data_IF_044993916886
#
_entry.id   IF_044993916886
#
_cell.length_a   1.000
_cell.length_b   1.000
_cell.length_c   1.000
_cell.angle_alpha   90.00
_cell.angle_beta   90.00
_cell.angle_gamma   90.00
#
_symmetry.space_group_name_H-M   'P 1'
#
loop_
_entity.id
_entity.type
_entity.pdbx_description
1 polymer ?
#
# COMPACT_ATOMS: atom_id res chain seq x y z
N UNK A 1 -12.73 28.45 0.84
CA UNK A 1 -11.84 28.39 1.11
C UNK A 1 -10.50 28.66 1.09
N UNK A 2 -9.64 29.25 1.70
CA UNK A 2 -8.44 30.04 1.69
C UNK A 2 -7.80 29.26 1.21
N UNK A 3 -7.13 28.71 0.33
CA UNK A 3 -6.12 28.25 -0.30
C UNK A 3 -4.83 29.22 -0.58
N UNK A 4 -4.63 29.94 -0.56
CA UNK A 4 -3.83 31.45 -0.02
C UNK A 4 -2.99 31.24 0.83
N UNK A 5 -3.79 31.44 2.07
CA UNK A 5 -3.77 31.99 3.43
C UNK A 5 -3.33 30.49 4.80
N UNK A 6 -3.99 29.32 3.61
CA UNK A 6 -3.81 28.02 5.05
C UNK A 6 -3.55 26.93 3.74
N UNK A 7 -2.69 26.68 3.15
CA UNK A 7 -2.59 25.39 1.93
C UNK A 7 -2.12 24.32 2.58
N UNK A 8 -3.11 23.62 2.14
CA UNK A 8 -3.28 22.07 2.80
C UNK A 8 -1.92 20.92 2.28
N UNK A 9 -0.90 21.44 2.04
CA UNK A 9 0.41 20.62 1.51
C UNK A 9 1.45 21.42 1.58
N UNK A 10 2.06 21.03 1.88
CA UNK A 10 3.79 21.04 1.64
C UNK A 10 3.90 22.20 1.02
N UNK A 11 4.14 23.92 1.24
CA UNK A 11 4.53 24.49 0.58
C UNK A 11 5.95 24.85 -0.29
N UNK A 12 6.55 24.13 0.58
CA UNK A 12 8.43 23.58 -0.06
C UNK A 12 8.17 22.95 -1.11
N UNK A 13 7.79 21.92 -1.52
CA UNK A 13 7.56 21.04 -2.13
C UNK A 13 6.69 22.12 -3.71
N UNK A 14 5.54 22.41 -3.22
CA UNK A 14 5.13 23.41 -4.69
C UNK A 14 6.05 24.61 -5.07
N UNK A 15 6.88 24.88 -3.92
CA UNK A 15 7.90 26.04 -4.05
C UNK A 15 8.63 25.19 -5.05
N UNK A 16 9.71 24.31 -4.81
CA UNK A 16 10.68 23.29 -5.45
C UNK A 16 10.00 23.46 -6.90
N UNK A 17 8.93 22.53 -7.23
CA UNK A 17 8.61 22.68 -8.29
C UNK A 17 8.39 23.34 -9.72
N UNK A 18 7.89 25.01 -8.68
CA UNK A 18 7.71 26.09 -9.54
C UNK A 18 9.34 27.07 -9.96
N UNK A 19 10.02 26.19 -9.57
CA UNK A 19 11.78 27.24 -9.97
C UNK A 19 11.44 26.59 -11.51
N UNK A 20 12.18 28.08 -11.63
CA UNK A 20 12.67 28.60 -13.23
C UNK A 20 13.80 27.52 -14.21
N UNK A 21 14.47 26.85 -13.08
CA UNK A 21 15.35 25.70 -13.27
C UNK A 21 15.66 24.91 -12.24
N UNK A 22 15.03 23.26 -12.50
CA UNK A 22 15.11 22.50 -12.06
C UNK A 22 15.12 21.03 -12.63
N UNK A 23 15.90 19.96 -12.06
CA UNK A 23 15.72 18.61 -12.63
C UNK A 23 14.29 17.54 -12.30
N UNK A 24 13.65 17.50 -13.20
CA UNK A 24 12.48 16.18 -13.30
C UNK A 24 13.00 14.88 -12.83
N UNK A 25 13.47 14.75 -11.75
CA UNK A 25 13.39 12.94 -11.92
C UNK A 25 12.48 12.47 -11.84
N UNK A 26 11.98 11.59 -12.67
CA UNK A 26 10.23 11.05 -13.08
C UNK A 26 10.85 9.16 -12.87
N UNK A 27 10.76 8.50 -11.75
CA UNK A 27 10.37 7.36 -12.15
C UNK A 27 9.17 6.96 -12.60
N UNK A 28 9.50 5.49 -12.89
CA UNK A 28 8.30 4.78 -13.95
C UNK A 28 7.44 4.40 -12.62
N UNK A 29 7.64 3.84 -11.84
CA UNK A 29 7.18 3.04 -10.67
C UNK A 29 8.03 3.53 -9.48
N UNK A 30 7.31 4.05 -8.31
CA UNK A 30 7.48 4.48 -7.36
C UNK A 30 7.60 3.30 -5.94
N UNK A 31 6.63 2.54 -5.95
CA UNK A 31 6.34 1.67 -5.57
C UNK A 31 6.55 0.10 -5.96
N UNK A 32 7.59 -0.81 -5.30
CA UNK A 32 8.02 -1.95 -5.94
C UNK A 32 8.46 -2.86 -5.09
N UNK A 33 8.58 -4.42 -5.57
CA UNK A 33 9.46 -5.23 -4.34
C UNK A 33 10.88 -4.88 -4.42
N UNK A 34 11.35 -5.06 -2.92
CA UNK A 34 12.90 -5.31 -2.75
C UNK A 34 13.58 -6.19 -3.84
N UNK A 35 14.48 -5.96 -4.90
CA UNK A 35 15.38 -6.66 -6.26
C UNK A 35 14.91 -6.55 -7.46
N UNK A 36 13.64 -5.76 -7.76
CA UNK A 36 13.02 -5.49 -8.62
C UNK A 36 13.37 -4.16 -9.25
N UNK A 37 13.53 -4.57 -10.65
CA UNK A 37 13.67 -3.19 -12.04
C UNK A 37 12.89 -1.76 -11.81
N UNK A 38 13.16 -1.02 -11.38
CA UNK A 38 12.44 0.63 -12.31
C UNK A 38 13.36 1.06 -13.16
N UNK A 39 12.81 1.94 -13.55
CA UNK A 39 13.17 2.89 -14.51
C UNK A 39 12.95 4.28 -14.33
N UNK A 40 14.34 4.98 -14.46
CA UNK A 40 14.20 6.41 -13.72
C UNK A 40 14.24 7.74 -15.36
N UNK A 41 13.70 8.65 -15.52
CA UNK A 41 14.00 9.31 -16.48
C UNK A 41 13.79 10.61 -16.35
N UNK A 42 14.95 10.93 -16.57
CA UNK A 42 15.54 12.66 -15.88
C UNK A 42 15.22 13.66 -17.25
N UNK A 43 14.52 15.23 -17.08
CA UNK A 43 14.34 15.88 -17.83
C UNK A 43 14.56 17.27 -16.66
N UNK A 44 14.80 18.47 -17.77
CA UNK A 44 15.18 19.49 -17.68
C UNK A 44 14.30 20.44 -17.52
N UNK A 45 13.85 21.36 -16.56
CA UNK A 45 12.80 22.48 -16.36
C UNK A 45 14.20 23.68 -16.72
N UNK A 46 13.77 24.99 -17.59
CA UNK A 46 14.64 25.45 -18.18
C UNK A 46 14.50 27.08 -18.90
N UNK A 47 14.08 27.68 -17.87
CA UNK A 47 13.39 29.17 -18.16
C UNK A 47 14.82 30.09 -18.13
N UNK A 48 15.88 29.96 -17.44
CA UNK A 48 16.75 30.71 -17.66
C UNK A 48 17.72 30.47 -18.69
N UNK A 49 17.24 29.75 -19.71
CA UNK A 49 18.39 29.70 -21.40
C UNK A 49 19.93 29.10 -20.84
N UNK A 50 19.91 27.93 -19.86
CA UNK A 50 21.23 27.32 -19.71
C UNK A 50 20.90 26.44 -21.11
N UNK A 51 22.20 26.64 -21.78
CA UNK A 51 22.31 25.59 -22.79
C UNK A 51 23.93 24.97 -23.01
N UNK A 52 24.27 24.42 -24.02
CA UNK A 52 25.29 23.64 -24.39
C UNK A 52 25.54 22.18 -23.03
N UNK A 53 26.98 22.16 -23.67
CA UNK A 53 27.72 20.32 -22.96
C UNK A 53 27.64 20.76 -21.50
N UNK A 54 27.17 19.52 -20.50
CA UNK A 54 26.84 19.21 -19.21
C UNK A 54 26.90 18.02 -18.46
N UNK A 55 27.91 17.84 -17.48
CA UNK A 55 27.56 16.58 -16.70
C UNK A 55 26.62 16.13 -15.75
N UNK A 56 25.86 14.96 -15.97
CA UNK A 56 24.54 14.84 -15.17
C UNK A 56 24.85 13.51 -14.44
N UNK A 57 25.43 14.17 -13.09
CA UNK A 57 25.44 12.84 -12.18
C UNK A 57 24.18 12.30 -11.50
N UNK A 58 23.94 11.48 -11.74
CA UNK A 58 22.70 10.50 -11.11
C UNK A 58 23.05 9.49 -9.37
N UNK A 59 22.51 10.02 -8.76
CA UNK A 59 22.65 9.06 -7.53
C UNK A 59 22.01 8.49 -6.99
N UNK A 60 21.40 6.90 -6.31
CA UNK A 60 20.73 6.62 -5.53
C UNK A 60 21.00 6.42 -4.40
N UNK A 61 20.42 6.61 -2.81
CA UNK A 61 20.77 6.20 -1.92
C UNK A 61 19.59 5.61 -0.84
N UNK A 62 19.37 5.10 -0.37
CA UNK A 62 18.52 4.69 1.07
C UNK A 62 19.10 5.26 2.35
N UNK A 63 18.49 5.59 3.33
CA UNK A 63 19.13 5.95 4.97
C UNK A 63 20.26 5.46 5.46
N UNK A 64 21.06 4.84 4.82
CA UNK A 64 22.35 4.38 5.07
C UNK A 64 23.74 4.15 4.37
N UNK A 65 23.25 4.26 2.82
CA UNK A 65 24.05 4.38 1.62
C UNK A 65 23.52 4.75 0.52
N UNK A 66 24.84 5.49 -0.47
CA UNK A 66 24.92 5.39 -1.61
C UNK A 66 24.97 4.15 -2.22
N UNK A 67 23.94 3.43 -3.22
CA UNK A 67 24.50 2.03 -3.54
C UNK A 67 24.19 2.27 -5.30
N UNK A 68 24.37 3.18 -5.94
CA UNK A 68 24.15 3.83 -7.26
C UNK A 68 24.74 5.22 -7.79
N UNK A 69 25.69 5.49 -8.49
CA UNK A 69 26.18 6.33 -9.04
C UNK A 69 26.47 6.22 -10.75
N UNK A 70 26.46 7.27 -11.15
CA UNK A 70 26.64 7.05 -12.53
C UNK A 70 26.53 8.69 -12.85
N UNK A 71 27.35 9.21 -13.77
CA UNK A 71 27.31 10.23 -14.70
C UNK A 71 27.36 9.75 -16.29
N UNK A 72 26.47 11.48 -16.39
CA UNK A 72 26.23 11.29 -18.80
C UNK A 72 26.58 12.21 -18.78
N UNK A 73 27.22 12.62 -20.04
CA UNK A 73 27.50 13.85 -20.92
C UNK A 73 26.20 14.00 -21.35
N UNK A 74 26.03 15.54 -21.07
CA UNK A 74 24.32 15.55 -21.89
C UNK A 74 24.65 16.73 -22.13
N UNK A 75 23.78 17.64 -23.54
CA UNK A 75 23.34 18.67 -24.10
C UNK A 75 22.03 19.40 -23.60
N UNK A 76 22.04 20.67 -23.26
CA UNK A 76 20.90 21.33 -23.21
C UNK A 76 20.99 21.93 -24.50
N UNK A 77 19.67 22.41 -24.84
CA UNK A 77 18.84 22.77 -26.11
C UNK A 77 19.18 24.89 -25.88
N UNK A 78 18.52 24.73 -24.45
CA UNK A 78 17.97 26.10 -24.55
C UNK A 78 17.17 27.04 -25.47
N UNK A 79 17.09 27.90 -25.36
CA UNK A 79 16.21 29.33 -25.91
C UNK A 79 14.74 29.35 -26.05
N UNK A 80 14.07 28.72 -26.70
CA UNK A 80 12.47 28.44 -26.60
C UNK A 80 12.30 26.89 -26.05
N UNK A 81 13.20 26.25 -25.89
CA UNK A 81 12.84 25.03 -25.43
C UNK A 81 12.96 24.75 -23.84
N UNK A 82 12.16 25.19 -23.17
CA UNK A 82 11.89 25.15 -21.55
C UNK A 82 12.19 23.54 -21.08
N UNK A 83 12.08 22.61 -21.56
CA UNK A 83 11.95 21.23 -20.96
C UNK A 83 12.44 20.37 -22.08
N UNK A 84 13.02 19.56 -21.63
CA UNK A 84 13.55 18.43 -22.56
C UNK A 84 14.46 17.26 -21.58
N UNK A 85 14.13 16.25 -22.34
CA UNK A 85 14.59 14.66 -21.99
C UNK A 85 16.21 14.40 -21.53
N UNK A 86 16.86 15.03 -20.69
CA UNK A 86 18.33 14.56 -20.73
C UNK A 86 18.68 13.38 -21.10
N UNK A 87 18.17 12.08 -19.70
CA UNK A 87 18.70 10.97 -19.75
C UNK A 87 17.26 10.04 -19.34
N UNK A 88 17.25 8.70 -20.24
CA UNK A 88 16.07 7.85 -20.45
C UNK A 88 16.59 6.83 -20.16
N UNK A 89 15.42 5.98 -19.03
CA UNK A 89 15.80 4.42 -19.17
C UNK A 89 16.90 4.05 -18.01
N UNK A 90 17.27 5.17 -17.21
CA UNK A 90 18.43 4.81 -15.93
C UNK A 90 17.42 3.23 -15.12
N UNK A 91 18.06 2.47 -15.43
CA UNK A 91 17.92 1.53 -14.40
C UNK A 91 18.40 1.45 -12.94
N UNK A 92 17.36 1.09 -11.75
CA UNK A 92 17.31 1.19 -10.78
C UNK A 92 17.19 -0.03 -10.02
N UNK A 93 17.84 -0.56 -8.92
CA UNK A 93 17.42 -1.89 -8.45
C UNK A 93 17.53 -2.07 -7.11
N UNK A 94 17.08 -1.44 -6.08
CA UNK A 94 16.74 -1.21 -4.79
C UNK A 94 16.79 -2.22 -3.75
N UNK A 95 17.78 -3.01 -3.03
CA UNK A 95 18.35 -4.41 -2.50
C UNK A 95 17.46 -4.30 -0.89
N UNK A 96 17.01 -3.10 -0.32
CA UNK A 96 16.60 -3.15 1.03
C UNK A 96 15.18 -2.13 0.75
N UNK A 97 14.44 -3.04 1.92
CA UNK A 97 13.28 -2.36 2.22
C UNK A 97 13.42 -1.16 2.86
N UNK A 98 12.43 0.14 2.24
CA UNK A 98 12.24 1.22 3.19
C UNK A 98 12.31 2.84 1.43
N UNK A 99 12.58 3.49 1.98
CA UNK A 99 12.55 4.74 1.34
C UNK A 99 14.28 5.06 0.65
N UNK A 100 14.34 5.35 -0.35
CA UNK A 100 14.86 5.35 -1.51
C UNK A 100 14.95 6.59 -2.29
N UNK A 101 15.80 7.32 -2.54
CA UNK A 101 15.98 8.72 -2.86
C UNK A 101 16.77 9.02 -4.54
N UNK A 102 16.29 8.63 -5.53
CA UNK A 102 17.12 9.35 -6.41
C UNK A 102 17.66 10.90 -6.73
N UNK A 103 18.71 11.36 -6.52
CA UNK A 103 18.97 12.56 -6.86
C UNK A 103 19.99 12.68 -8.37
N UNK A 104 19.54 13.79 -8.56
CA UNK A 104 20.12 14.45 -10.29
C UNK A 104 20.70 15.21 -9.98
N UNK A 105 21.88 15.95 -10.59
CA UNK A 105 22.49 17.03 -10.31
C UNK A 105 23.18 17.28 -11.71
N UNK A 106 23.18 18.44 -11.92
CA UNK A 106 23.72 19.29 -13.57
C UNK A 106 25.07 20.08 -13.61
N UNK A 107 25.81 19.61 -13.68
CA UNK A 107 27.31 20.09 -13.47
C UNK A 107 27.63 20.74 -14.91
N UNK A 108 28.39 21.82 -14.13
CA UNK A 108 29.47 22.86 -15.88
C UNK A 108 30.86 23.14 -15.16
N UNK A 109 31.96 22.22 -15.94
CA UNK A 109 32.96 22.94 -14.63
C UNK A 109 33.20 22.88 -14.13
N UNK A 110 32.48 21.84 -13.17
CA UNK A 110 32.49 21.05 -11.67
C UNK A 110 31.82 22.10 -10.65
N UNK A 111 30.66 23.49 -11.62
CA UNK A 111 29.83 23.83 -10.85
C UNK A 111 28.84 22.99 -11.50
N UNK A 112 27.90 23.41 -10.03
CA UNK A 112 26.47 22.76 -9.79
C UNK A 112 25.43 23.90 -10.45
N UNK A 113 24.74 23.67 -11.47
CA UNK A 113 23.65 24.48 -11.89
C UNK A 113 22.57 24.27 -11.13
N UNK A 114 22.10 23.07 -11.80
CA UNK A 114 20.59 22.70 -10.97
C UNK A 114 20.48 21.51 -9.91
N UNK A 115 19.89 20.89 -9.48
CA UNK A 115 19.06 19.75 -9.24
C UNK A 115 17.93 19.23 -9.06
N UNK A 116 17.62 18.25 -8.63
CA UNK A 116 16.24 17.39 -8.32
C UNK A 116 16.42 16.07 -8.02
N UNK A 117 15.34 15.44 -7.13
CA UNK A 117 14.87 14.34 -6.40
C UNK A 117 13.97 13.95 -7.04
N UNK A 118 14.02 12.27 -6.29
CA UNK A 118 12.36 11.87 -6.50
C UNK A 118 12.83 10.78 -5.45
N UNK A 119 11.73 10.24 -4.90
CA UNK A 119 11.63 9.05 -3.89
C UNK A 119 10.42 8.03 -4.26
N UNK A 120 11.33 6.67 -3.81
CA UNK A 120 11.21 5.47 -4.01
C UNK A 120 10.00 4.79 -2.74
N UNK A 121 9.80 3.82 -2.84
CA UNK A 121 9.25 3.32 -1.99
C UNK A 121 9.54 1.43 -1.99
N UNK A 122 10.27 0.85 -1.24
CA UNK A 122 10.34 -0.32 -2.17
C UNK A 122 9.92 -1.57 -0.55
N UNK A 123 9.01 -2.18 -1.04
CA UNK A 123 8.78 -3.00 -0.33
C UNK A 123 9.21 -5.24 0.17
N UNK A 124 9.70 -5.15 0.86
CA UNK A 124 10.01 -6.85 1.12
C UNK A 124 8.98 -7.42 1.71
N UNK A 125 8.61 -8.78 0.81
CA UNK A 125 7.05 -9.53 0.83
C UNK A 125 8.30 -11.13 1.26
N UNK A 126 8.28 -10.78 2.76
CA UNK A 126 8.67 -11.95 3.90
C UNK A 126 7.35 -13.64 3.64
N UNK A 127 8.01 -13.83 2.93
CA UNK A 127 6.95 -14.94 2.69
C UNK A 127 7.67 -16.30 3.39
N UNK A 128 9.07 -16.21 4.15
CA UNK A 128 8.91 -17.60 4.34
C UNK A 128 9.32 -16.97 5.94
N UNK A 129 8.98 -15.84 6.59
CA UNK A 129 8.09 -15.48 7.81
C UNK A 129 6.67 -16.40 7.83
N UNK A 130 5.43 -16.55 6.99
CA UNK A 130 4.80 -16.97 7.20
C UNK A 130 5.24 -18.57 7.14
N UNK A 131 4.28 -18.92 8.01
CA UNK A 131 5.02 -20.89 8.21
C UNK A 131 3.04 -21.50 7.62
N UNK A 132 3.57 -22.66 7.16
CA UNK A 132 2.33 -23.43 7.07
C UNK A 132 1.06 -23.36 7.67
N UNK A 133 -0.15 -24.16 7.53
CA UNK A 133 -1.08 -24.30 8.32
C UNK A 133 -1.89 -23.15 8.37
N UNK A 134 -2.58 -22.60 7.26
CA UNK A 134 -3.68 -22.34 7.53
C UNK A 134 -4.94 -22.68 6.13
N UNK A 135 -5.95 -22.35 6.32
CA UNK A 135 -7.28 -23.04 5.82
C UNK A 135 -7.69 -21.49 4.76
N UNK A 136 -8.05 -21.62 3.62
CA UNK A 136 -8.29 -20.97 2.52
C UNK A 136 -9.76 -21.14 2.33
N UNK A 137 -10.54 -20.14 2.22
CA UNK A 137 -11.80 -19.99 1.92
C UNK A 137 -11.59 -18.95 0.89
N UNK A 138 -11.98 -19.26 -0.62
CA UNK A 138 -12.02 -18.28 -1.52
C UNK A 138 -12.61 -19.08 -3.23
N UNK A 139 -13.85 -17.78 -3.28
CA UNK A 139 -13.98 -18.34 -4.41
C UNK A 139 -13.81 -17.53 -5.62
N UNK A 140 -12.83 -17.39 -5.81
CA UNK A 140 -12.07 -16.29 -6.77
C UNK A 140 -10.76 -16.72 -7.16
N UNK A 141 -10.45 -18.16 -6.36
CA UNK A 141 -9.31 -18.64 -6.63
C UNK A 141 -7.57 -17.56 -6.72
N UNK A 142 -7.76 -15.97 -6.68
CA UNK A 142 -7.11 -15.15 -6.26
C UNK A 142 -6.16 -15.54 -5.35
N UNK A 143 -6.07 -15.93 -4.13
CA UNK A 143 -5.41 -16.12 -3.03
C UNK A 143 -4.54 -17.44 -3.28
N UNK A 144 -5.79 -17.90 -3.90
CA UNK A 144 -4.78 -20.15 -3.94
C UNK A 144 -3.60 -19.17 -5.14
N UNK A 145 -4.02 -18.62 -6.12
CA UNK A 145 -3.25 -18.56 -7.47
C UNK A 145 -1.81 -17.77 -6.66
N UNK A 146 -2.16 -16.54 -6.07
CA UNK A 146 -1.13 -16.00 -5.59
C UNK A 146 -0.28 -16.86 -4.75
N UNK A 147 -0.86 -17.77 -3.43
CA UNK A 147 0.11 -18.57 -2.67
C UNK A 147 0.70 -19.53 -3.33
N UNK A 148 0.51 -20.43 -4.25
CA UNK A 148 1.29 -21.21 -5.16
C UNK A 148 1.87 -20.44 -6.24
N UNK A 149 1.86 -19.33 -6.58
CA UNK A 149 3.06 -18.86 -7.31
C UNK A 149 4.07 -17.83 -6.23
N UNK A 150 3.44 -17.84 -4.79
CA UNK A 150 4.60 -17.32 -3.82
C UNK A 150 5.44 -18.16 -3.21
N UNK A 151 5.51 -19.60 -3.33
CA UNK A 151 5.77 -20.92 -3.00
C UNK A 151 5.33 -21.33 -1.47
N UNK A 152 3.94 -20.99 -1.18
CA UNK A 152 3.02 -20.96 0.11
C UNK A 152 2.40 -22.53 -0.29
N UNK A 153 3.11 -23.36 0.71
CA UNK A 153 2.39 -24.50 -0.26
C UNK A 153 0.43 -24.97 0.13
N UNK A 154 0.15 -25.30 -0.60
CA UNK A 154 -1.27 -26.12 -0.16
C UNK A 154 -1.76 -25.59 1.28
N UNK A 155 -2.70 -24.63 0.91
CA UNK A 155 -3.50 -24.03 2.25
C UNK A 155 -4.11 -25.04 2.26
N UNK A 156 -5.07 -25.91 3.59
CA UNK A 156 -6.07 -26.39 3.32
C UNK A 156 -7.29 -25.78 3.14
N UNK A 157 -8.10 -26.35 2.20
CA UNK A 157 -9.70 -26.05 1.45
C UNK A 157 -10.41 -26.24 2.71
N UNK A 158 -11.04 -24.94 3.00
CA UNK A 158 -12.16 -25.01 3.82
C UNK A 158 -13.54 -25.70 2.67
N UNK A 159 -13.97 -26.71 3.54
CA UNK A 159 -15.21 -27.66 2.98
C UNK A 159 -16.31 -27.48 3.78
N UNK A 160 -16.77 -26.69 5.02
CA UNK A 160 -17.68 -26.48 6.02
C UNK A 160 -17.20 -27.08 7.43
N UNK A 161 -17.96 -26.59 8.22
CA UNK A 161 -17.51 -26.80 9.89
C UNK A 161 -16.99 -26.21 10.38
N UNK A 162 -16.09 -26.79 11.34
CA UNK A 162 -14.44 -26.28 11.98
C UNK A 162 -13.35 -26.59 11.01
N UNK A 163 -12.67 -25.20 10.49
CA UNK A 163 -11.44 -25.33 9.84
C UNK A 163 -10.24 -26.50 10.43
N UNK A 164 -9.75 -27.19 9.94
CA UNK A 164 -8.45 -27.92 10.58
C UNK A 164 -7.88 -27.72 11.14
N UNK A 165 -7.10 -26.47 11.25
CA UNK A 165 -5.77 -25.44 10.80
C UNK A 165 -6.53 -24.72 12.14
N UNK A 166 -5.19 -23.27 12.90
CA UNK A 166 -5.97 -22.35 13.70
C UNK A 166 -6.40 -20.93 13.01
N UNK A 167 -6.30 -20.66 11.81
CA UNK A 167 -6.17 -19.76 11.01
C UNK A 167 -7.01 -19.92 9.96
N UNK A 168 -8.27 -19.40 9.67
CA UNK A 168 -9.04 -19.51 8.22
C UNK A 168 -8.40 -17.96 7.37
N UNK A 169 -8.28 -17.92 6.29
CA UNK A 169 -8.56 -16.68 5.32
C UNK A 169 -9.53 -16.78 4.07
N UNK A 170 -9.96 -15.76 4.23
CA UNK A 170 -11.30 -15.17 3.30
C UNK A 170 -10.93 -14.80 2.33
N UNK A 171 -11.03 -14.98 0.96
CA UNK A 171 -10.80 -14.37 -0.24
C UNK A 171 -12.16 -13.74 -0.51
N UNK A 172 -12.89 -14.27 -1.81
CA UNK A 172 -13.90 -13.74 -2.33
C UNK A 172 -15.62 -14.54 -1.62
N UNK A 173 -15.13 -15.47 -0.57
CA UNK A 173 -15.47 -15.91 -0.12
C UNK A 173 -17.03 -15.37 0.93
N UNK A 174 -18.10 -15.58 0.24
CA UNK A 174 -19.18 -15.25 1.07
C UNK A 174 -19.90 -15.52 2.87
N UNK A 175 -19.91 -14.78 3.64
CA UNK A 175 -19.87 -16.26 4.99
C UNK A 175 -21.51 -16.98 4.70
N UNK A 176 -21.10 -17.64 5.96
CA UNK A 176 -22.04 -18.75 5.69
C UNK A 176 -23.73 -18.07 6.03
N UNK A 177 -24.15 -18.63 4.74
CA UNK A 177 -25.86 -17.79 4.66
C UNK A 177 -26.78 -19.10 5.40
N UNK A 178 -27.55 -18.72 6.55
CA UNK A 178 -28.75 -19.52 7.16
C UNK A 178 -27.92 -20.48 8.08
N UNK A 179 -28.91 -20.70 9.16
CA UNK A 179 -28.65 -21.55 10.74
C UNK A 179 -27.78 -20.61 11.76
N UNK A 180 -27.82 -21.05 12.99
CA UNK A 180 -28.68 -20.22 13.84
C UNK A 180 -26.98 -19.55 13.96
N UNK A 181 -27.76 -18.40 15.31
CA UNK A 181 -26.80 -17.06 16.19
C UNK A 181 -25.47 -18.16 16.26
N UNK A 182 -25.48 -19.19 16.80
CA UNK A 182 -24.16 -20.19 17.36
C UNK A 182 -24.01 -21.04 15.84
N UNK A 183 -23.00 -20.58 15.00
CA UNK A 183 -22.44 -21.85 13.83
C UNK A 183 -21.16 -21.83 14.30
N UNK A 184 -20.55 -23.66 14.37
CA UNK A 184 -19.23 -23.94 14.47
C UNK A 184 -18.07 -23.01 14.42
N UNK A 185 -17.85 -22.56 13.39
CA UNK A 185 -16.90 -21.55 12.92
C UNK A 185 -16.79 -20.48 14.07
N UNK A 186 -17.89 -19.47 14.18
CA UNK A 186 -17.57 -18.85 15.41
C UNK A 186 -17.49 -19.14 17.07
N UNK A 187 -17.87 -20.69 16.84
CA UNK A 187 -17.27 -21.25 17.99
C UNK A 187 -16.00 -21.64 18.34
N UNK A 188 -15.38 -21.98 16.78
CA UNK A 188 -14.13 -22.26 16.72
C UNK A 188 -13.10 -20.93 16.83
N UNK A 189 -13.60 -19.68 16.54
CA UNK A 189 -13.11 -18.36 16.66
C UNK A 189 -12.57 -18.08 18.33
N UNK A 190 -14.17 -19.02 19.05
CA UNK A 190 -14.21 -18.27 20.54
C UNK A 190 -13.25 -19.43 21.09
N UNK A 191 -12.67 -20.69 20.74
CA UNK A 191 -12.05 -21.07 21.40
C UNK A 191 -10.54 -20.86 21.15
N UNK A 192 -10.21 -19.54 20.49
CA UNK A 192 -8.85 -19.21 20.62
C UNK A 192 -8.08 -18.55 19.03
N UNK A 193 -9.23 -19.53 17.71
CA UNK A 193 -8.24 -19.75 16.91
C UNK A 193 -8.58 -17.92 15.63
N UNK A 194 -8.33 -17.99 14.44
CA UNK A 194 -8.61 -16.35 14.06
C UNK A 194 -9.15 -17.19 12.33
N UNK A 195 -10.07 -15.72 12.31
CA UNK A 195 -10.72 -15.49 11.16
C UNK A 195 -9.65 -14.09 10.22
N UNK A 196 -9.22 -14.88 9.20
CA UNK A 196 -8.76 -13.31 8.62
C UNK A 196 -9.62 -13.15 7.29
N UNK A 197 -10.41 -12.10 7.02
CA UNK A 197 -11.44 -11.70 6.13
C UNK A 197 -10.35 -10.97 5.26
N UNK A 198 -9.72 -11.06 4.18
CA UNK A 198 -9.17 -10.33 3.29
C UNK A 198 -10.23 -9.66 1.89
N UNK A 199 -11.14 -10.20 1.53
CA UNK A 199 -12.57 -9.82 0.82
C UNK A 199 -13.45 -10.18 1.20
N UNK A 200 -14.59 -9.13 0.33
CA UNK A 200 -16.16 -8.98 0.64
C UNK A 200 -16.14 -8.42 2.03
N UNK A 201 -15.83 -8.06 3.00
CA UNK A 201 -15.81 -7.42 4.04
C UNK A 201 -17.34 -6.77 4.37
N UNK A 202 -18.38 -6.14 2.85
CA UNK A 202 -19.24 -5.54 3.17
C UNK A 202 -20.19 -6.89 3.22
N UNK A 203 -19.70 -7.97 2.46
CA UNK A 203 -20.47 -9.06 3.39
C UNK A 203 -20.65 -9.55 4.56
N UNK A 204 -19.10 -9.89 5.16
CA UNK A 204 -18.71 -10.28 6.57
C UNK A 204 -19.80 -9.39 7.61
N UNK A 205 -19.31 -8.28 7.11
CA UNK A 205 -19.58 -7.37 8.45
C UNK A 205 -21.11 -7.32 9.09
N UNK A 206 -22.03 -7.43 7.87
CA UNK A 206 -23.74 -8.10 8.53
C UNK A 206 -23.73 -8.81 8.86
N UNK A 207 -23.03 -9.98 8.67
CA UNK A 207 -23.26 -11.14 9.27
C UNK A 207 -22.92 -11.17 10.67
N UNK A 208 -21.61 -10.83 11.00
CA UNK A 208 -21.15 -10.70 12.07
C UNK A 208 -22.42 -9.73 12.80
N UNK A 209 -22.95 -8.73 12.47
CA UNK A 209 -23.37 -7.87 13.65
C UNK A 209 -24.91 -8.77 13.72
N UNK A 210 -25.66 -9.46 12.68
CA UNK A 210 -26.72 -10.15 13.08
C UNK A 210 -26.59 -11.37 13.89
N UNK A 211 -25.26 -11.55 14.61
CA UNK A 211 -24.87 -12.79 15.28
C UNK A 211 -24.47 -11.96 16.83
N UNK A 212 -24.33 -10.37 17.33
CA UNK A 212 -23.83 -9.92 18.35
C UNK A 212 -22.50 -9.44 18.34
N UNK A 213 -21.62 -10.50 17.55
CA UNK A 213 -20.52 -10.13 17.61
C UNK A 213 -19.73 -9.17 17.02
N UNK A 214 -20.37 -7.85 16.06
CA UNK A 214 -19.89 -6.27 16.40
C UNK A 214 -20.78 -5.72 16.23
N UNK A 215 -21.32 -4.27 16.76
CA UNK A 215 -22.07 -3.04 16.16
C UNK A 215 -21.97 -2.82 15.07
N UNK A 216 -22.76 -2.81 13.93
CA UNK A 216 -22.59 -3.00 12.66
C UNK A 216 -24.00 -2.14 12.55
N UNK A 217 -23.33 -0.75 11.67
CA UNK A 217 -24.37 0.20 11.70
C UNK A 217 -24.52 0.96 9.83
N UNK A 218 -23.48 0.09 9.05
CA UNK A 218 -23.70 0.08 7.65
C UNK A 218 -22.47 0.27 7.08
N UNK A 219 -22.35 0.14 5.44
CA UNK A 219 -21.06 0.52 4.59
C UNK A 219 -20.98 2.25 4.28
N UNK A 220 -19.87 2.94 4.15
CA UNK A 220 -20.00 4.08 3.56
C UNK A 220 -19.05 4.08 2.47
N UNK A 221 -19.34 4.24 1.35
CA UNK A 221 -18.28 4.31 0.09
C UNK A 221 -17.97 5.91 0.01
N UNK A 222 -16.62 5.56 -0.13
CA UNK A 222 -15.71 7.17 0.23
C UNK A 222 -15.64 7.47 -1.21
N UNK A 223 -15.87 8.75 -1.58
CA UNK A 223 -15.74 9.52 -2.82
C UNK A 223 -14.35 9.50 -3.67
N UNK A 224 -14.85 9.41 -5.06
CA UNK A 224 -13.58 8.86 -6.11
C UNK A 224 -13.24 10.05 -6.28
N UNK A 225 -13.35 11.15 -5.88
CA UNK A 225 -12.41 13.03 -6.53
C UNK A 225 -11.52 13.18 -5.29
N UNK A 226 -10.23 13.81 -5.18
CA UNK A 226 -9.39 14.21 -4.28
C UNK A 226 -9.59 14.70 -3.14
N UNK A 227 -11.13 14.91 -2.64
CA UNK A 227 -11.59 15.47 -1.55
C UNK A 227 -13.04 14.13 -0.79
N UNK A 228 -12.67 12.98 -1.54
CA UNK A 228 -13.62 11.95 -1.22
C UNK A 228 -13.46 10.68 -0.11
N UNK A 229 -12.46 11.36 0.60
CA UNK A 229 -12.00 10.74 1.81
C UNK A 229 -10.37 9.93 1.47
N UNK A 230 -10.02 9.54 3.04
CA UNK A 230 -8.80 9.28 3.03
C UNK A 230 -8.53 7.87 3.83
N UNK A 231 -8.30 6.96 3.66
CA UNK A 231 -7.35 6.04 4.99
C UNK A 231 -6.25 6.64 5.86
N UNK A 232 -6.48 6.32 7.11
CA UNK A 232 -4.81 6.79 7.72
C UNK A 232 -4.99 5.45 8.67
N UNK A 233 -3.43 5.09 9.07
CA UNK A 233 -3.53 3.49 9.89
C UNK A 233 -2.38 4.26 11.06
N UNK A 234 -2.98 3.65 12.37
CA UNK A 234 -2.24 4.00 13.59
C UNK A 234 -1.01 2.69 13.78
N UNK A 235 0.01 3.09 13.96
CA UNK A 235 1.47 2.04 14.94
C UNK A 235 0.57 0.72 15.16
N UNK A 236 0.61 -0.62 13.98
CA UNK A 236 0.19 -1.90 14.55
C UNK A 236 0.83 -2.81 13.67
N UNK A 237 1.20 -4.13 14.32
CA UNK A 237 2.38 -4.71 13.89
C UNK A 237 2.08 -5.34 12.18
N UNK A 238 0.46 -5.29 12.07
CA UNK A 238 0.14 -5.88 10.90
C UNK A 238 0.47 -4.86 9.49
N UNK A 239 0.74 -3.75 9.98
CA UNK A 239 1.92 -2.96 8.93
C UNK A 239 3.40 -2.96 9.33
N UNK A 240 3.57 -3.77 9.95
CA UNK A 240 5.48 -4.15 10.04
C UNK A 240 6.20 -3.28 8.66
N UNK A 241 6.99 -2.91 7.74
CA UNK A 241 7.66 -2.56 6.61
C UNK A 241 6.92 -2.19 5.82
N UNK A 242 5.59 -1.05 6.32
CA UNK A 242 4.71 -0.30 5.86
C UNK A 242 4.53 1.24 6.80
N UNK A 243 4.65 2.09 5.76
CA UNK A 243 4.52 3.51 6.33
C UNK A 243 3.44 3.45 7.60
N UNK A 244 3.72 4.16 8.85
CA UNK A 244 2.52 4.10 10.16
C UNK A 244 2.82 5.24 10.54
N UNK A 245 1.69 5.66 11.38
CA UNK A 245 1.09 6.87 12.01
C UNK A 245 0.75 7.92 10.86
N UNK A 246 -0.29 7.60 10.05
CA UNK A 246 0.09 8.47 8.50
C UNK A 246 -1.07 7.95 8.40
N UNK A 247 -1.56 9.19 7.43
CA UNK A 247 -2.62 9.07 6.26
C UNK A 247 -1.83 8.31 5.31
N UNK A 248 -2.91 7.50 4.39
CA UNK A 248 -2.39 6.53 3.24
C UNK A 248 -2.19 7.89 2.40
N UNK A 249 -0.66 7.64 1.64
CA UNK A 249 -0.15 8.29 0.82
C UNK A 249 0.09 7.69 -0.62
N UNK A 250 1.01 7.57 -1.85
CA UNK A 250 1.31 7.22 -2.49
C UNK A 250 2.07 6.03 -2.65
N UNK A 251 2.43 5.64 -1.10
CA UNK A 251 2.93 4.21 -0.91
C UNK A 251 1.55 3.10 -0.84
N UNK A 252 1.05 3.60 -0.72
CA UNK A 252 -0.79 3.06 -0.38
C UNK A 252 -1.30 3.08 -1.65
N UNK A 253 -0.65 3.53 -2.82
CA UNK A 253 -1.19 3.70 -4.19
C UNK A 253 -2.26 2.65 -4.87
N UNK A 254 -2.07 1.78 -4.34
CA UNK A 254 -2.79 0.25 -4.79
C UNK A 254 -4.13 -0.35 -4.21
N UNK A 255 -4.50 0.85 -3.36
CA UNK A 255 -5.45 0.78 -2.86
C UNK A 255 -6.69 2.46 -3.11
N UNK A 256 -6.26 3.20 -3.59
CA UNK A 256 -6.29 4.49 -3.95
C UNK A 256 -7.08 4.94 -5.66
N UNK A 257 -6.67 3.94 -6.63
CA UNK A 257 -6.81 4.10 -7.68
C UNK A 257 -8.14 3.95 -8.00
N UNK A 258 -8.49 5.03 -9.03
CA UNK A 258 -10.27 5.51 -9.43
C UNK A 258 -11.45 4.42 -9.50
N UNK A 259 -10.58 2.80 -9.81
CA UNK A 259 -11.15 1.94 -9.94
C UNK A 259 -11.54 1.10 -9.09
N UNK A 260 -11.01 1.14 -8.19
CA UNK A 260 -10.90 0.53 -6.86
C UNK A 260 -12.11 0.56 -5.85
N UNK A 261 -12.81 -0.37 -5.22
CA UNK A 261 -13.87 -0.24 -4.26
C UNK A 261 -13.37 0.22 -3.34
N UNK A 262 -13.78 1.70 -2.58
CA UNK A 262 -13.41 2.38 -1.46
C UNK A 262 -14.15 2.44 -0.75
N UNK A 263 -13.94 1.83 0.44
CA UNK A 263 -15.43 2.39 1.63
C UNK A 263 -14.76 2.27 2.78
N UNK A 264 -15.47 2.52 4.24
CA UNK A 264 -15.44 1.99 5.29
C UNK A 264 -16.16 1.64 5.89
N UNK A 265 -16.06 0.90 6.74
CA UNK A 265 -17.38 -0.05 7.27
C UNK A 265 -18.23 1.10 8.76
N UNK A 266 -19.14 1.28 9.19
CA UNK A 266 -19.43 1.69 10.50
C UNK A 266 -19.86 0.92 11.63
N UNK A 267 -18.75 0.54 12.42
CA UNK A 267 -18.81 -0.55 13.24
C UNK A 267 -18.50 -0.20 14.99
N UNK A 268 -19.00 -0.94 15.68
CA UNK A 268 -18.64 -0.30 17.35
C UNK A 268 -18.33 -1.70 18.25
N UNK A 269 -17.63 -1.40 18.76
CA UNK A 269 -17.01 -2.84 19.81
C UNK A 269 -15.53 -3.45 19.03
N UNK A 270 -14.84 -2.90 17.75
CA UNK A 270 -13.90 -3.00 17.14
C UNK A 270 -12.53 -2.83 17.60
N UNK A 271 -11.47 -3.15 17.39
CA UNK A 271 -10.55 -2.01 17.66
C UNK A 271 -9.51 -1.73 16.09
N UNK A 272 -9.44 -0.61 16.29
CA UNK A 272 -9.61 -0.07 14.67
C UNK A 272 -7.91 0.13 14.89
N UNK A 273 -7.66 -0.26 13.56
CA UNK A 273 -6.06 -0.39 13.09
C UNK A 273 -5.98 1.20 11.61
N UNK A 274 -7.08 0.58 10.92
CA UNK A 274 -6.81 1.64 9.70
C UNK A 274 -8.54 2.10 9.66
N UNK A 275 -8.35 3.28 10.09
CA UNK A 275 -9.72 4.20 9.66
C UNK A 275 -9.94 5.01 8.67
N UNK A 276 -10.77 5.35 8.11
CA UNK A 276 -11.60 6.36 6.70
C UNK A 276 -12.03 7.29 7.64
N UNK A 277 -11.56 8.40 6.81
CA UNK A 277 -12.82 10.03 6.76
C UNK A 277 -13.32 9.94 5.58
N UNK A 278 -14.65 10.47 5.45
CA UNK A 278 -15.38 10.63 4.25
C UNK A 278 -16.22 11.97 4.21
N UNK A 279 -16.15 12.79 3.24
CA UNK A 279 -16.99 14.10 3.25
C UNK A 279 -16.67 14.91 4.18
N UNK A 280 -17.79 16.09 4.47
CA UNK A 280 -17.65 17.14 5.01
C UNK A 280 -18.10 16.61 6.49
N UNK A 281 -18.20 15.73 6.58
CA UNK A 281 -19.34 14.46 8.16
C UNK A 281 -17.83 14.40 8.96
N UNK A 282 -18.23 14.78 10.38
CA UNK A 282 -17.27 14.56 11.36
C UNK A 282 -17.67 12.79 11.93
N UNK A 283 -17.10 12.10 10.76
CA UNK A 283 -17.44 10.70 10.94
C UNK A 283 -16.48 9.01 10.76
N UNK A 284 -15.70 8.71 11.17
CA UNK A 284 -14.80 8.29 11.22
C UNK A 284 -15.53 6.59 10.72
N UNK A 285 -15.15 5.73 9.97
CA UNK A 285 -15.32 4.65 9.74
C UNK A 285 -13.93 3.46 10.00
N UNK A 286 -14.28 2.34 10.14
CA UNK A 286 -13.42 1.02 10.37
C UNK A 286 -13.36 0.87 8.66
N UNK A 287 -11.59 0.39 8.74
CA UNK A 287 -11.43 -0.08 7.17
C UNK A 287 -10.54 -1.27 7.45
N UNK A 288 -9.89 -1.81 8.22
CA UNK A 288 -9.30 -2.58 9.10
C UNK A 288 -9.32 -2.81 10.01
N UNK A 289 -9.88 -3.73 11.04
CA UNK A 289 -10.54 -4.04 12.81
C UNK A 289 -9.71 -5.25 12.78
N UNK A 290 -9.55 -5.12 14.21
CA UNK A 290 -9.67 -6.66 15.30
C UNK A 290 -10.54 -6.53 15.68
N UNK A 291 -11.38 -7.76 15.82
CA UNK A 291 -12.62 -7.89 16.72
C UNK A 291 -12.77 -9.27 17.39
N UNK A 292 -12.35 -8.94 18.79
CA UNK A 292 -12.33 -10.11 19.48
C UNK A 292 -13.47 -11.14 19.99
N UNK A 293 -13.11 -12.04 19.63
CA UNK A 293 -14.49 -13.19 20.05
C UNK A 293 -13.71 -14.41 21.07
N UNK A 294 -14.27 -14.49 22.32
CA UNK A 294 -13.82 -14.85 23.15
C UNK A 294 -12.18 -14.97 23.08
N UNK A 295 -11.73 -16.66 23.29
CA UNK A 295 -10.09 -16.44 23.12
C UNK A 295 -9.58 -15.98 21.84
N UNK A 296 -10.26 -16.02 20.61
CA UNK A 296 -9.45 -15.93 19.41
C UNK A 296 -10.29 -14.18 18.98
N UNK A 297 -9.85 -14.23 17.36
CA UNK A 297 -10.18 -13.10 16.67
C UNK A 297 -10.41 -12.81 15.50
N UNK A 298 -11.11 -11.71 15.18
CA UNK A 298 -11.27 -11.60 13.47
C UNK A 298 -10.41 -10.65 13.06
N UNK A 299 -10.00 -11.22 12.14
CA UNK A 299 -9.34 -9.62 11.44
C UNK A 299 -10.20 -8.85 10.31
N UNK A 300 -11.13 -7.89 9.96
CA UNK A 300 -12.02 -7.66 8.74
C UNK A 300 -11.18 -6.48 8.06
N UNK A 301 -11.02 -6.71 7.05
CA UNK A 301 -10.37 -5.54 5.94
C UNK A 301 -10.68 -5.25 5.02
N UNK A 302 -11.84 -4.00 4.94
CA UNK A 302 -12.53 -3.70 3.99
C UNK A 302 -11.11 -2.96 2.53
N UNK A 303 -9.92 -3.02 2.90
CA UNK A 303 -9.20 -2.57 1.64
C UNK A 303 -9.06 -3.82 0.50
N UNK A 304 -9.02 -3.35 -0.68
CA UNK A 304 -9.48 -3.89 -2.32
C UNK A 304 -7.57 -4.77 -2.25
N UNK A 305 -7.54 -5.68 -1.12
CA UNK A 305 -6.42 -6.62 -1.21
C UNK A 305 -6.41 -7.07 -2.44
N UNK A 306 -7.62 -8.22 -2.47
CA UNK A 306 -7.89 -8.64 -3.57
C UNK A 306 -7.85 -8.42 -5.15
N UNK A 307 -8.48 -7.23 -5.44
CA UNK A 307 -8.05 -6.23 -6.39
C UNK A 307 -6.90 -5.67 -6.37
N UNK A 308 -6.20 -5.56 -5.74
CA UNK A 308 -4.83 -5.29 -5.88
C UNK A 308 -3.88 -6.64 -6.23
N UNK A 309 -4.24 -7.37 -5.38
CA UNK A 309 -3.56 -8.82 -5.91
C UNK A 309 -3.47 -9.08 -7.62
N UNK A 310 -4.67 -9.34 -8.07
CA UNK A 310 -5.11 -9.66 -9.58
C UNK A 310 -4.96 -8.65 -10.38
N UNK A 311 -4.44 -7.20 -9.75
CA UNK A 311 -3.96 -6.50 -10.91
C UNK A 311 -2.86 -6.42 -11.77
N UNK A 312 -2.03 -6.91 -10.40
CA UNK A 312 -0.46 -6.85 -10.76
C UNK A 312 0.08 -6.17 -10.78
N UNK A 313 0.09 -5.12 -10.63
CA UNK A 313 1.33 -3.74 -10.29
C UNK A 313 2.44 -4.13 -9.75
N UNK A 314 3.51 -3.32 -10.03
CA UNK A 314 4.02 -3.46 -9.01
C UNK A 314 3.89 -2.80 -7.71
N UNK A 315 3.00 -1.69 -7.76
CA UNK A 315 2.72 -1.31 -6.37
C UNK A 315 1.61 -2.33 -5.89
N UNK A 316 1.05 -3.50 -5.86
CA UNK A 316 0.27 -4.58 -5.24
C UNK A 316 1.04 -5.26 -4.96
N UNK A 317 2.65 -4.98 -4.29
CA UNK A 317 3.36 -5.68 -3.20
C UNK A 317 3.04 -5.14 -2.26
N UNK A 318 2.71 -4.19 -2.12
CA UNK A 318 2.24 -3.47 -0.88
C UNK A 318 0.62 -4.45 -0.22
N UNK A 319 -0.29 -4.63 -1.06
CA UNK A 319 -1.18 -5.48 -0.58
C UNK A 319 -0.88 -7.32 -0.21
N UNK A 320 0.12 -7.28 -1.38
CA UNK A 320 0.95 -8.58 -0.56
C UNK A 320 1.53 -8.68 0.70
N UNK A 321 2.49 -8.21 1.03
CA UNK A 321 3.03 -7.78 2.44
C UNK A 321 1.71 -7.97 3.35
N UNK A 322 0.87 -6.61 3.12
CA UNK A 322 -0.24 -6.34 4.18
C UNK A 322 -1.17 -7.97 4.78
N UNK A 323 -1.29 -8.82 3.47
CA UNK A 323 -1.66 -9.99 3.65
C UNK A 323 -1.14 -10.76 4.68
N UNK A 324 0.39 -10.73 4.05
CA UNK A 324 1.38 -12.01 5.01
C UNK A 324 1.44 -11.40 6.52
N UNK A 325 1.61 -9.62 6.49
CA UNK A 325 1.51 -9.38 7.60
C UNK A 325 0.56 -10.14 8.79
N UNK A 326 -0.93 -9.61 7.92
CA UNK A 326 -2.04 -10.45 8.57
C UNK A 326 -1.87 -11.90 9.22
N UNK A 327 -1.11 -12.58 8.05
CA UNK A 327 -1.14 -14.54 8.59
C UNK A 327 -0.23 -14.18 9.53
N UNK A 328 0.76 -13.65 9.42
CA UNK A 328 2.17 -13.72 10.51
C UNK A 328 1.80 -13.33 11.88
N UNK A 329 1.08 -12.04 11.94
CA UNK A 329 0.25 -11.62 12.91
C UNK A 329 -0.83 -12.77 13.56
N UNK A 330 -1.50 -13.15 12.79
CA UNK A 330 -2.51 -14.31 13.54
C UNK A 330 -1.39 -15.60 14.13
N UNK A 331 -0.73 -16.37 12.94
CA UNK A 331 0.09 -16.78 13.76
C UNK A 331 1.07 -16.75 15.05
N UNK A 332 1.72 -15.71 15.24
CA UNK A 332 2.41 -15.18 16.49
C UNK A 332 1.54 -15.49 17.83
N UNK A 333 0.53 -15.06 17.73
CA UNK A 333 -1.10 -15.32 18.48
C UNK A 333 -1.28 -16.43 19.32
N UNK A 334 -1.22 -17.51 17.98
CA UNK A 334 -1.57 -18.83 18.53
C UNK A 334 -0.62 -19.43 19.40
N UNK A 335 0.98 -19.08 19.53
CA UNK A 335 1.58 -19.83 19.97
C UNK A 335 1.55 -19.43 21.97
#
# INVERSE_FOLDING_TARGET
>A
MDCYRNPKGDVSLIANYNQPLYLAVKARNKVFETNSKTLADIFIVNEFDVKGEFDLEVSVSDEKKEFFKKTYPVSVTGGNVYGELLVKGIEITPDREGYCIIRAKLFRDKELITEGSDQLFTVMTDVKSVQPGFTLMDSSDILAKYFSAAGIMNPGIYSGGRPKTSCLIVGAALPPENYPIRHELYEWVAEGNTIIVAGSADKWAPSLGRREIIDFRGVKPLGSLWNGGNYFVKEHPVFEGLPQNCVFNWEYQCFVQYKRNRYGLRLGGDDVIVGASSDHRQELYSVVSIIPVGKGKIILSALDILGAIKEGNPSSVVAKKLLLNYISYAQRLNR
#
